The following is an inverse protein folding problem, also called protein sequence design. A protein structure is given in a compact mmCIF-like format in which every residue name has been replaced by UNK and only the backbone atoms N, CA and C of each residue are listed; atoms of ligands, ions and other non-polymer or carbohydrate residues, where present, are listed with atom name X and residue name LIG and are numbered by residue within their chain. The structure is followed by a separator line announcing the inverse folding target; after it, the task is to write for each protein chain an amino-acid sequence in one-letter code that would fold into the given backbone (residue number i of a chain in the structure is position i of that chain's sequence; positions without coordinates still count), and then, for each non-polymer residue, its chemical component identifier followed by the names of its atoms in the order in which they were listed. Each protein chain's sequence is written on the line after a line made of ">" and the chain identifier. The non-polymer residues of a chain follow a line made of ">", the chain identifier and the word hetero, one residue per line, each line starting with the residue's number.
data_IF_991370069653
#
_entry.id   IF_991370069653
#
_cell.length_a   1.000
_cell.length_b   1.000
_cell.length_c   1.000
_cell.angle_alpha   90.00
_cell.angle_beta   90.00
_cell.angle_gamma   90.00
#
_symmetry.space_group_name_H-M   'P 1'
#
loop_
_entity.id
_entity.type
_entity.pdbx_description
1 polymer ?
#
# COMPACT_ATOMS: atom_id res chain seq x y z
N UNK A 1 14.69 -13.91 20.95
CA UNK A 1 13.41 -13.65 19.42
C UNK A 1 13.12 -13.11 19.30
N UNK A 2 13.26 -12.35 17.71
CA UNK A 2 13.36 -11.08 17.57
C UNK A 2 11.67 -11.58 16.63
N UNK A 3 10.71 -10.97 17.18
CA UNK A 3 9.30 -11.04 16.89
C UNK A 3 9.34 -10.70 15.58
N UNK A 4 9.14 -10.90 14.58
CA UNK A 4 8.77 -10.75 12.98
C UNK A 4 7.55 -9.37 13.12
N UNK A 5 7.85 -8.45 12.43
CA UNK A 5 7.14 -7.68 12.11
C UNK A 5 6.38 -7.89 10.89
N UNK A 6 4.95 -7.40 11.19
CA UNK A 6 3.98 -8.19 9.83
C UNK A 6 3.28 -6.45 9.08
N UNK A 7 2.91 -6.91 7.94
CA UNK A 7 2.61 -5.88 7.12
C UNK A 7 1.75 -4.72 7.69
N UNK A 8 0.72 -5.44 8.56
CA UNK A 8 -0.26 -4.47 8.92
C UNK A 8 -0.05 -3.55 9.84
N UNK A 9 1.54 -3.94 10.79
CA UNK A 9 2.11 -3.20 12.14
C UNK A 9 3.08 -1.95 11.06
N UNK A 10 3.31 -2.47 9.68
CA UNK A 10 4.23 -1.83 9.00
C UNK A 10 3.50 -0.54 8.30
N UNK A 11 2.15 -0.67 8.11
CA UNK A 11 1.03 0.10 7.20
C UNK A 11 0.79 1.04 8.41
N UNK A 12 0.90 0.72 9.45
CA UNK A 12 0.00 1.94 10.73
C UNK A 12 1.18 2.67 10.90
N UNK A 13 2.35 2.17 11.30
CA UNK A 13 3.82 3.10 11.60
C UNK A 13 3.65 4.24 10.55
N UNK A 14 3.75 3.63 8.90
CA UNK A 14 3.81 4.49 7.95
C UNK A 14 2.67 5.51 8.07
N UNK A 15 1.43 4.69 8.61
CA UNK A 15 0.59 6.03 8.85
C UNK A 15 0.12 6.89 9.56
N UNK A 16 1.28 6.44 10.28
CA UNK A 16 1.02 7.51 11.67
C UNK A 16 2.51 8.79 11.38
N UNK A 17 3.39 7.91 10.88
CA UNK A 17 4.44 8.94 10.61
C UNK A 17 4.68 9.43 9.54
N UNK A 18 4.26 8.89 8.28
CA UNK A 18 4.55 9.89 6.60
C UNK A 18 2.97 10.34 7.13
N UNK A 19 1.52 10.51 7.71
CA UNK A 19 0.80 11.84 7.61
C UNK A 19 1.64 12.93 8.49
N UNK A 20 2.17 12.81 9.84
CA UNK A 20 2.69 13.72 10.44
C UNK A 20 3.76 14.65 9.02
N UNK A 21 4.50 13.95 8.48
CA UNK A 21 5.63 14.17 7.81
C UNK A 21 4.76 15.12 6.13
N UNK A 22 3.78 14.35 5.92
CA UNK A 22 3.08 15.23 5.18
C UNK A 22 2.51 16.44 5.56
N UNK A 23 2.11 16.70 7.00
CA UNK A 23 1.99 17.82 7.00
C UNK A 23 2.46 19.05 7.43
N UNK A 24 4.12 18.66 8.06
CA UNK A 24 5.01 19.05 7.61
C UNK A 24 5.93 19.59 6.49
N UNK A 25 5.76 18.50 5.65
CA UNK A 25 5.83 19.17 4.26
C UNK A 25 5.12 19.72 3.80
N UNK A 26 3.48 20.06 3.72
CA UNK A 26 2.54 21.25 3.65
C UNK A 26 3.29 22.61 3.49
N UNK A 27 3.99 23.09 4.59
CA UNK A 27 4.62 24.36 4.50
C UNK A 27 5.79 24.58 4.54
N UNK A 28 6.55 23.60 4.16
CA UNK A 28 8.16 23.43 4.15
C UNK A 28 8.53 23.19 2.38
N UNK A 29 7.34 22.46 1.61
CA UNK A 29 7.92 21.98 0.11
C UNK A 29 8.16 23.05 -0.66
N UNK A 30 8.74 23.29 -1.41
CA UNK A 30 9.22 24.21 -2.28
C UNK A 30 8.59 23.78 -4.02
N UNK A 31 8.57 24.69 -4.96
CA UNK A 31 8.10 24.58 -5.98
C UNK A 31 9.06 23.41 -7.19
N UNK A 32 10.17 23.33 -6.69
CA UNK A 32 10.47 22.33 -7.66
C UNK A 32 10.64 20.93 -6.81
N UNK A 33 10.44 20.91 -5.44
CA UNK A 33 10.25 19.58 -4.90
C UNK A 33 8.62 19.11 -5.25
N UNK A 34 7.72 20.12 -5.69
CA UNK A 34 6.28 20.07 -6.20
C UNK A 34 6.36 19.52 -7.47
N UNK A 35 6.86 19.58 -8.36
CA UNK A 35 7.33 19.72 -9.73
C UNK A 35 7.60 17.96 -10.08
N UNK A 36 8.85 17.51 -8.77
CA UNK A 36 9.28 16.22 -8.77
C UNK A 36 8.25 15.26 -8.54
N UNK A 37 7.68 16.18 -7.30
CA UNK A 37 6.20 14.68 -6.72
C UNK A 37 5.53 15.03 -8.37
N UNK A 38 4.83 16.05 -8.71
CA UNK A 38 4.04 15.74 -9.83
C UNK A 38 4.78 14.80 -10.90
N UNK A 39 5.94 14.65 -11.17
CA UNK A 39 6.31 13.64 -12.29
C UNK A 39 6.40 12.14 -11.51
N UNK A 40 6.09 11.92 -10.44
CA UNK A 40 6.02 10.43 -10.03
C UNK A 40 4.78 10.20 -10.93
N UNK A 41 3.72 11.00 -9.95
CA UNK A 41 2.14 10.87 -10.45
C UNK A 41 1.81 10.44 -12.02
N UNK A 42 2.34 10.97 -12.65
CA UNK A 42 3.01 10.79 -14.24
C UNK A 42 3.58 9.70 -14.64
N UNK A 43 4.55 9.17 -13.86
CA UNK A 43 5.30 7.84 -13.57
C UNK A 43 4.32 6.69 -13.58
N UNK A 44 3.19 7.03 -12.67
CA UNK A 44 2.54 6.04 -11.84
C UNK A 44 0.98 5.85 -12.79
N UNK A 45 0.86 7.11 -13.59
CA UNK A 45 0.09 6.28 -14.62
C UNK A 45 0.37 5.76 -16.12
N UNK A 46 1.28 6.11 -16.10
CA UNK A 46 2.38 5.29 -17.35
C UNK A 46 2.26 4.17 -17.05
N UNK A 47 2.74 3.44 -15.96
CA UNK A 47 2.46 2.07 -15.45
C UNK A 47 3.75 1.01 -15.52
N UNK A 48 5.16 1.44 -16.16
CA UNK A 48 6.18 0.44 -16.39
C UNK A 48 6.59 0.66 -14.78
N UNK A 49 6.93 1.76 -13.90
CA UNK A 49 7.72 1.85 -12.47
C UNK A 49 6.88 2.10 -11.59
N UNK A 50 5.72 1.54 -10.94
CA UNK A 50 4.76 1.94 -10.07
C UNK A 50 5.41 2.20 -8.64
N UNK A 51 6.04 0.85 -8.07
CA UNK A 51 6.54 0.65 -7.00
C UNK A 51 7.64 1.67 -6.79
N UNK A 52 8.56 1.88 -7.83
CA UNK A 52 9.60 3.01 -7.66
C UNK A 52 8.81 4.21 -7.38
N UNK A 53 7.75 4.81 -8.32
CA UNK A 53 7.43 5.89 -8.67
C UNK A 53 6.72 6.38 -6.97
N UNK A 54 6.26 5.18 -6.45
CA UNK A 54 5.11 5.21 -5.64
C UNK A 54 6.23 5.66 -4.31
N UNK A 55 7.32 4.53 -3.98
CA UNK A 55 8.89 4.95 -3.40
C UNK A 55 9.10 6.40 -3.09
N UNK A 56 9.73 7.07 -4.96
CA UNK A 56 9.67 8.18 -4.63
C UNK A 56 9.23 9.53 -4.15
N UNK A 57 7.97 9.45 -4.56
CA UNK A 57 6.19 9.85 -4.25
C UNK A 57 7.04 10.21 -2.63
N UNK A 58 6.67 9.09 -1.96
CA UNK A 58 6.88 8.94 -0.24
C UNK A 58 8.17 9.94 0.32
N UNK A 59 9.18 9.54 -0.47
CA UNK A 59 10.73 10.32 -0.11
C UNK A 59 10.86 11.64 -0.85
N UNK A 60 10.04 11.79 -1.50
CA UNK A 60 9.93 13.64 -1.73
C UNK A 60 9.46 14.60 -0.67
N UNK A 61 8.76 14.05 0.00
CA UNK A 61 7.43 14.67 1.21
C UNK A 61 8.24 14.29 2.07
N UNK A 62 9.14 13.38 2.10
CA UNK A 62 9.73 12.98 4.00
C UNK A 62 11.21 14.20 3.54
N UNK A 63 11.63 14.30 2.35
CA UNK A 63 12.92 15.17 2.43
C UNK A 63 12.71 16.62 2.53
N UNK A 64 11.17 16.86 2.13
CA UNK A 64 10.71 18.21 2.10
C UNK A 64 10.93 18.74 3.27
N UNK A 65 10.64 18.21 4.29
CA UNK A 65 10.51 18.35 6.12
C UNK A 65 11.84 18.75 6.61
N UNK A 66 13.01 18.48 5.77
CA UNK A 66 14.58 18.86 6.01
C UNK A 66 15.10 18.42 7.45
N UNK A 67 13.97 17.91 7.84
CA UNK A 67 14.53 17.02 9.26
C UNK A 67 14.30 15.66 9.30
N UNK A 68 15.80 15.26 9.18
CA UNK A 68 16.77 14.23 8.84
C UNK A 68 16.19 13.04 9.72
N UNK A 69 15.74 12.72 11.40
CA UNK A 69 15.11 12.00 12.05
C UNK A 69 14.06 11.50 11.41
N UNK A 70 13.20 12.19 10.66
CA UNK A 70 11.68 11.99 9.71
C UNK A 70 11.93 11.32 8.55
N UNK A 71 13.02 11.51 7.95
CA UNK A 71 13.62 10.93 6.74
C UNK A 71 14.17 9.52 6.95
N UNK A 72 15.31 9.54 8.09
CA UNK A 72 15.62 8.26 8.04
C UNK A 72 13.98 7.23 9.01
N UNK A 73 13.51 7.48 9.48
CA UNK A 73 12.06 6.91 9.79
C UNK A 73 11.53 6.47 8.58
N UNK A 74 10.93 7.66 7.27
CA UNK A 74 10.27 6.90 6.27
C UNK A 74 11.49 5.55 5.83
N UNK A 75 12.57 5.90 5.28
CA UNK A 75 13.09 5.04 5.00
C UNK A 75 13.87 3.90 5.32
N UNK A 76 13.26 3.69 6.83
CA UNK A 76 13.54 2.31 7.84
C UNK A 76 12.22 1.66 7.74
N UNK A 77 10.85 2.42 7.70
CA UNK A 77 9.68 1.87 7.15
C UNK A 77 9.59 1.45 6.18
N UNK A 78 9.91 1.65 4.67
CA UNK A 78 10.32 1.36 3.49
C UNK A 78 11.14 -0.25 3.45
N UNK A 79 11.96 0.23 3.98
CA UNK A 79 13.01 -1.07 3.95
C UNK A 79 12.42 -2.04 4.38
N UNK A 80 11.76 -1.67 5.89
CA UNK A 80 11.01 -3.00 6.65
C UNK A 80 9.52 -3.16 4.86
N UNK A 81 9.47 -2.78 4.97
CA UNK A 81 8.05 -3.24 3.83
C UNK A 81 8.65 -4.00 2.66
N UNK A 82 10.19 -3.95 2.52
CA UNK A 82 10.39 -4.74 1.85
C UNK A 82 11.39 -5.97 2.65
N UNK A 83 11.51 -6.38 3.51
CA UNK A 83 12.12 -6.64 4.34
C UNK A 83 11.73 -8.82 4.82
N UNK A 84 10.80 -9.22 4.41
CA UNK A 84 10.56 -10.75 4.42
C UNK A 84 9.70 -10.74 3.27
N UNK A 85 9.68 -12.15 2.88
CA UNK A 85 8.51 -12.65 1.74
C UNK A 85 7.46 -12.61 1.80
N UNK A 86 6.91 -12.49 2.96
CA UNK A 86 5.62 -12.71 3.23
C UNK A 86 5.10 -10.75 3.60
N UNK A 87 5.72 -10.33 3.87
CA UNK A 87 5.30 -8.78 3.51
C UNK A 87 5.38 -7.93 1.97
N UNK A 88 5.94 -8.71 1.34
CA UNK A 88 6.34 -8.26 -0.12
C UNK A 88 5.15 -8.98 -0.86
N UNK A 89 5.15 -10.06 -0.68
CA UNK A 89 3.69 -10.48 -1.01
C UNK A 89 2.10 -10.23 -0.54
N UNK A 90 2.48 -9.73 0.74
CA UNK A 90 1.00 -8.78 1.28
C UNK A 90 0.87 -8.04 0.18
N UNK A 91 1.84 -6.53 0.43
CA UNK A 91 1.53 -5.29 -0.13
C UNK A 91 1.41 -5.36 -1.91
N UNK A 92 2.13 -6.67 -2.85
CA UNK A 92 2.01 -6.75 -3.58
C UNK A 92 0.42 -7.48 -4.26
N UNK A 93 -0.11 -8.08 -3.12
CA UNK A 93 -1.53 -8.75 -3.41
C UNK A 93 -2.50 -7.71 -3.36
N UNK A 94 -2.70 -6.44 -2.77
CA UNK A 94 -3.15 -5.12 -3.04
C UNK A 94 -2.62 -4.09 -3.67
N UNK A 95 -1.65 -3.78 -3.99
CA UNK A 95 -0.98 -2.62 -4.51
C UNK A 95 -1.21 -3.29 -6.16
N UNK A 96 -1.31 -3.99 -6.60
CA UNK A 96 -1.50 -4.48 -7.89
C UNK A 96 -3.00 -4.35 -8.53
N UNK A 97 -3.89 -4.45 -7.56
CA UNK A 97 -5.66 -4.86 -7.88
C UNK A 97 -6.10 -3.45 -7.76
N UNK A 98 -5.31 -2.35 -7.63
CA UNK A 98 -6.06 -1.07 -7.91
C UNK A 98 -5.50 0.21 -8.09
N UNK A 99 -4.82 0.14 -9.36
CA UNK A 99 -4.06 1.36 -9.53
C UNK A 99 -4.73 2.40 -9.69
N UNK A 100 -5.87 2.43 -9.71
CA UNK A 100 -6.57 3.67 -9.79
C UNK A 100 -6.63 4.41 -9.05
N UNK A 101 -7.07 3.86 -8.01
CA UNK A 101 -7.91 4.56 -6.79
C UNK A 101 -5.61 5.12 -6.14
N UNK A 102 -5.15 4.09 -6.00
CA UNK A 102 -3.91 4.38 -5.27
C UNK A 102 -3.44 5.59 -5.79
N UNK A 103 -3.45 5.92 -7.47
CA UNK A 103 -3.43 7.12 -8.07
C UNK A 103 -4.02 8.39 -7.73
N UNK A 104 -5.58 8.58 -7.77
CA UNK A 104 -7.06 9.16 -7.20
C UNK A 104 -5.81 9.41 -5.62
N UNK A 105 -5.44 8.63 -4.79
CA UNK A 105 -5.29 9.08 -3.65
C UNK A 105 -3.87 9.78 -2.85
N UNK A 106 -2.89 8.87 -3.99
CA UNK A 106 -1.77 9.90 -4.00
C UNK A 106 -1.38 11.63 -4.58
N UNK A 107 -3.09 11.84 -6.05
CA UNK A 107 -2.91 12.74 -6.30
C UNK A 107 -4.01 13.94 -4.96
N UNK A 108 -4.53 13.28 -4.70
CA UNK A 108 -5.35 13.93 -2.93
C UNK A 108 -3.76 14.42 -2.03
N UNK A 109 -3.18 13.78 -2.25
CA UNK A 109 -1.90 14.21 -1.50
C UNK A 109 -1.16 15.31 -2.13
N UNK A 110 -0.74 15.31 -3.21
CA UNK A 110 -0.21 16.04 -3.75
C UNK A 110 -0.94 17.78 -3.92
N UNK A 111 -2.24 17.28 -3.84
CA UNK A 111 -2.54 19.08 -4.23
C UNK A 111 -2.80 19.48 -2.56
N UNK A 112 -3.68 18.89 -1.77
CA UNK A 112 -3.31 19.03 -0.06
C UNK A 112 -1.71 19.58 0.01
N UNK A 113 -0.59 19.19 -0.22
CA UNK A 113 0.51 19.91 -0.63
C UNK A 113 1.15 20.80 -0.96
N UNK A 114 0.83 20.96 -2.19
CA UNK A 114 0.15 22.39 -3.55
C UNK A 114 -0.56 23.38 -2.34
N UNK A 115 -1.88 22.81 -1.96
CA UNK A 115 -2.39 24.15 -1.52
C UNK A 115 -1.49 24.47 0.13
N UNK A 116 -0.61 24.20 0.68
CA UNK A 116 -0.22 24.19 2.02
C UNK A 116 -1.52 24.13 2.99
N UNK A 117 -1.85 23.08 2.47
CA UNK A 117 -2.80 22.82 3.97
C UNK A 117 -2.10 21.56 4.52
N UNK A 118 -1.84 21.76 6.34
CA UNK A 118 -1.00 20.25 6.53
C UNK A 118 -2.31 19.71 7.19
N UNK A 119 -3.33 19.91 8.02
CA UNK A 119 -4.45 19.36 8.00
C UNK A 119 -4.71 18.41 6.93
N UNK A 120 -5.47 18.70 5.79
CA UNK A 120 -5.75 18.10 4.56
C UNK A 120 -4.70 17.00 4.22
N UNK A 121 -3.39 17.68 3.71
CA UNK A 121 -2.17 16.72 3.58
C UNK A 121 -2.22 15.48 4.92
N UNK A 122 -1.86 16.10 6.38
CA UNK A 122 -2.02 14.58 6.85
C UNK A 122 -3.38 13.77 6.62
N UNK A 123 -4.85 14.43 6.66
CA UNK A 123 -6.20 13.23 6.49
C UNK A 123 -6.04 12.41 5.26
N UNK A 124 -5.69 13.02 4.03
CA UNK A 124 -5.28 12.54 2.53
C UNK A 124 -4.41 11.23 2.98
N UNK A 125 -2.88 11.76 3.28
CA UNK A 125 -2.05 10.36 4.02
C UNK A 125 -2.69 9.50 4.67
N UNK A 126 -3.35 9.47 5.67
CA UNK A 126 -3.95 8.63 6.74
C UNK A 126 -4.84 7.77 5.84
N UNK A 127 -6.13 8.59 4.96
CA UNK A 127 -7.10 7.59 3.75
C UNK A 127 -6.14 6.72 2.98
N UNK A 128 -5.15 7.31 2.69
CA UNK A 128 -4.12 6.48 1.55
C UNK A 128 -4.02 5.22 2.76
N UNK A 129 -3.39 4.98 3.57
CA UNK A 129 -3.30 4.14 4.39
C UNK A 129 -4.51 3.44 5.18
N UNK A 130 -4.94 4.02 5.50
CA UNK A 130 -6.20 3.00 5.64
C UNK A 130 -7.02 2.14 4.81
N UNK A 131 -7.02 2.79 3.35
CA UNK A 131 -7.26 2.26 2.74
C UNK A 131 -6.50 0.62 2.36
N UNK A 132 -4.94 0.62 2.19
CA UNK A 132 -4.14 -0.35 2.10
C UNK A 132 -4.20 -1.07 3.32
N UNK A 133 -4.31 -0.31 4.74
CA UNK A 133 -4.86 -1.34 5.54
C UNK A 133 -5.95 -2.76 5.52
N UNK A 134 -7.15 -1.92 5.10
CA UNK A 134 -8.74 -2.65 5.06
C UNK A 134 -8.33 -3.50 3.54
N UNK A 135 -7.54 -3.08 2.29
CA UNK A 135 -6.93 -4.19 1.60
C UNK A 135 -6.11 -5.63 1.99
N UNK A 136 -5.68 -5.03 3.10
CA UNK A 136 -4.78 -6.40 3.45
C UNK A 136 -5.66 -7.24 4.09
N UNK A 137 -6.84 -6.89 5.06
CA UNK A 137 -7.68 -7.58 5.38
C UNK A 137 -8.38 -8.29 4.47
N UNK A 138 -9.00 -7.26 3.56
CA UNK A 138 -9.82 -8.12 2.44
C UNK A 138 -9.01 -9.42 1.77
N UNK A 139 -7.41 -9.05 1.67
CA UNK A 139 -6.65 -9.60 0.97
C UNK A 139 -6.53 -10.64 2.13
N UNK A 140 -6.04 -11.41 3.59
CA UNK A 140 -6.25 -11.90 4.21
C UNK A 140 -7.26 -13.00 4.38
N UNK A 141 -8.74 -12.38 4.41
CA UNK A 141 -9.82 -12.98 4.38
C UNK A 141 -10.37 -13.83 3.07
N UNK A 142 -9.90 -13.26 2.21
CA UNK A 142 -9.80 -14.45 0.34
C UNK A 142 -8.69 -15.32 0.89
N UNK A 143 -7.36 -15.18 0.76
CA UNK A 143 -6.66 -16.43 1.18
C UNK A 143 -7.53 -17.53 2.08
N UNK A 144 -7.70 -17.13 3.36
CA UNK A 144 -8.69 -17.85 3.83
C UNK A 144 -10.03 -18.57 3.53
N UNK A 145 -10.68 -18.00 2.70
CA UNK A 145 -11.88 -18.94 2.19
C UNK A 145 -11.61 -19.10 0.92
N UNK A 146 -10.41 -19.45 0.31
CA UNK A 146 -9.72 -19.78 -0.85
C UNK A 146 -9.39 -21.53 0.04
N UNK A 147 -8.49 -21.31 0.57
CA UNK A 147 -7.96 -22.27 1.74
C UNK A 147 -9.28 -23.48 1.78
N UNK A 148 -9.98 -22.44 3.05
CA UNK A 148 -11.38 -23.51 2.90
C UNK A 148 -11.98 -24.17 1.87
N UNK A 149 -12.30 -23.41 0.46
CA UNK A 149 -12.96 -24.15 -0.86
C UNK A 149 -12.00 -25.17 -0.90
N UNK A 150 -10.45 -25.25 -1.33
CA UNK A 150 -9.45 -25.79 -1.61
C UNK A 150 -10.07 -27.26 -0.84
N UNK A 151 -10.15 -27.45 0.70
CA UNK A 151 -10.12 -28.44 1.52
C UNK A 151 -11.29 -29.10 1.20
N UNK A 152 -12.74 -28.38 1.00
CA UNK A 152 -13.62 -28.77 0.67
C UNK A 152 -14.01 -29.87 -0.76
N UNK A 153 -13.17 -28.66 -1.76
CA UNK A 153 -13.68 -29.63 -3.08
C UNK A 153 -12.65 -30.94 -2.85
N UNK A 154 -11.45 -30.97 -1.94
CA UNK A 154 -10.75 -32.72 -1.76
C UNK A 154 -11.66 -33.37 -1.30
N UNK A 155 -12.12 -33.31 -0.57
CA UNK A 155 -13.29 -33.48 0.75
C UNK A 155 -14.41 -34.20 -0.42
N UNK A 156 -14.97 -33.17 -1.33
CA UNK A 156 -15.94 -33.38 -2.21
C UNK A 156 -15.49 -34.81 -3.16
N UNK A 157 -14.40 -34.51 -3.80
CA UNK A 157 -14.00 -35.64 -4.32
C UNK A 157 -13.56 -37.40 -3.76
N UNK A 158 -13.64 -37.18 -2.52
CA UNK A 158 -13.52 -38.02 -1.49
C UNK A 158 -14.79 -38.59 -1.12
N UNK A 159 -15.93 -37.90 -1.33
CA UNK A 159 -17.21 -38.42 -0.69
C UNK A 159 -18.48 -38.01 -1.64
N UNK A 160 -18.06 -37.59 -2.83
CA UNK A 160 -19.40 -37.67 -4.06
C UNK A 160 -19.30 -39.28 -4.64
N UNK A 161 -20.29 -39.30 -4.95
CA UNK A 161 -20.63 -40.42 -5.69
C UNK A 161 -20.81 -40.95 -7.12
N UNK A 162 -20.09 -41.18 -8.02
CA UNK A 162 -20.18 -41.20 -9.25
C UNK A 162 -21.45 -41.46 -9.78
N UNK A 163 -22.20 -40.55 -10.74
CA UNK A 163 -23.18 -40.74 -11.44
C UNK A 163 -23.40 -41.64 -12.66
N UNK A 164 -23.62 -42.54 -12.49
CA UNK A 164 -23.70 -44.34 -12.80
C UNK A 164 -25.11 -44.16 -14.25
N UNK A 165 -25.85 -42.44 -14.38
CA UNK A 165 -27.06 -42.91 -15.20
C UNK A 165 -26.18 -42.33 -16.78
N UNK A 166 -25.00 -42.06 -16.82
CA UNK A 166 -25.01 -41.67 -17.93
C UNK A 166 -24.66 -42.97 -19.12
N UNK A 167 -24.54 -44.17 -18.74
CA UNK A 167 -24.02 -45.09 -19.81
C UNK A 167 -25.29 -46.41 -20.05
N UNK A 168 -26.71 -46.18 -20.10
CA UNK A 168 -27.63 -46.37 -21.08
C UNK A 168 -27.27 -45.93 -22.45
N UNK A 169 -26.69 -46.41 -23.08
CA UNK A 169 -26.40 -46.62 -24.93
C UNK A 169 -26.78 -47.49 -25.51
#
# INVERSE_FOLDING_TARGET
>A
LQEKVNAFEVTQARALIEGEVAAIAATTINEEELARLHQTLVDMENSQFIAAADKEFHQIIANSTRNNAMILSVENLWKLRSSTPEIIEDYDSVCSKDNSKTLSEHRAIYQALKSGDATQARNAMHSHFNRLINALFDAVETRALDEIKRKNDEKRGLYSIPDTSSNIR
#
